data_IF_729170064573
#
_entry.id   IF_729170064573
#
_cell.length_a   1.000
_cell.length_b   1.000
_cell.length_c   1.000
_cell.angle_alpha   90.00
_cell.angle_beta   90.00
_cell.angle_gamma   90.00
#
_symmetry.space_group_name_H-M   'P 1'
#
loop_
_entity.id
_entity.type
_entity.pdbx_description
1 polymer ?
#
# COMPACT_ATOMS: atom_id res chain seq x y z
N UNK A 1 7.16 -23.54 3.56
CA UNK A 1 8.10 -24.18 4.33
C UNK A 1 9.04 -25.37 3.75
N UNK A 2 9.29 -25.73 5.35
CA UNK A 2 10.36 -27.13 5.23
C UNK A 2 9.46 -28.15 5.19
N UNK A 3 8.11 -28.14 5.41
CA UNK A 3 7.44 -29.26 5.28
C UNK A 3 6.75 -29.22 3.94
N UNK A 4 6.56 -28.66 3.10
CA UNK A 4 6.43 -27.93 1.89
C UNK A 4 5.18 -27.58 1.63
N UNK A 5 4.66 -26.81 2.75
CA UNK A 5 3.77 -25.80 2.75
C UNK A 5 3.98 -24.41 1.96
N UNK A 6 3.29 -23.69 1.34
CA UNK A 6 4.25 -22.35 0.64
C UNK A 6 3.12 -21.32 1.14
N UNK A 7 3.90 -20.65 2.50
CA UNK A 7 3.59 -19.67 3.06
C UNK A 7 4.81 -18.76 2.82
N UNK A 8 4.20 -17.48 2.69
CA UNK A 8 5.38 -16.33 2.70
C UNK A 8 6.01 -16.41 4.25
N UNK A 9 7.71 -16.26 4.56
CA UNK A 9 7.81 -15.76 6.03
C UNK A 9 7.21 -14.39 6.70
N UNK A 10 6.41 -14.37 6.99
CA UNK A 10 6.07 -13.39 7.64
C UNK A 10 6.06 -13.61 9.60
N UNK A 11 7.03 -13.97 9.61
CA UNK A 11 6.91 -14.04 11.52
C UNK A 11 6.32 -14.98 12.48
N UNK A 12 5.67 -16.34 11.47
CA UNK A 12 5.09 -17.65 12.53
C UNK A 12 5.78 -18.17 13.26
N UNK A 13 5.82 -18.51 14.34
CA UNK A 13 6.63 -19.44 15.44
C UNK A 13 7.36 -20.94 14.72
N UNK A 14 6.40 -21.14 13.71
CA UNK A 14 7.58 -22.09 12.92
C UNK A 14 8.23 -21.51 11.97
N UNK A 15 8.55 -20.39 11.44
CA UNK A 15 9.15 -19.94 10.63
C UNK A 15 10.56 -19.64 11.28
N UNK A 16 10.74 -19.71 12.63
CA UNK A 16 11.59 -19.31 13.23
C UNK A 16 13.20 -19.27 12.79
N UNK A 17 13.53 -20.34 11.81
CA UNK A 17 14.68 -21.04 11.37
C UNK A 17 14.30 -20.86 10.33
N UNK A 18 13.80 -20.17 9.53
CA UNK A 18 13.83 -19.99 8.07
C UNK A 18 14.41 -19.15 7.81
N UNK A 19 15.49 -19.24 6.87
CA UNK A 19 16.63 -18.15 5.77
C UNK A 19 16.57 -17.83 5.11
N UNK A 20 14.45 -17.40 5.02
CA UNK A 20 13.90 -17.31 3.51
C UNK A 20 14.22 -15.70 3.73
N UNK A 21 14.26 -14.82 2.84
CA UNK A 21 14.12 -13.42 2.72
C UNK A 21 12.87 -13.38 1.61
N UNK A 22 12.18 -13.63 1.58
CA UNK A 22 10.47 -13.52 0.69
C UNK A 22 10.37 -11.77 0.68
N UNK A 23 11.06 -10.74 1.30
CA UNK A 23 10.60 -9.29 1.40
C UNK A 23 11.84 -9.00 0.13
N UNK A 24 13.11 -9.27 0.06
CA UNK A 24 14.00 -8.94 -0.84
C UNK A 24 13.76 -9.85 -2.05
N UNK A 25 13.18 -10.83 -1.87
CA UNK A 25 12.50 -11.66 -3.36
C UNK A 25 11.51 -10.80 -3.78
N UNK A 26 10.58 -10.22 -2.83
CA UNK A 26 9.56 -9.41 -3.65
C UNK A 26 10.13 -8.23 -4.21
N UNK A 27 10.78 -7.54 -3.85
CA UNK A 27 11.56 -6.12 -3.91
C UNK A 27 12.64 -6.57 -5.15
N UNK A 28 13.10 -7.49 -5.17
CA UNK A 28 13.99 -7.83 -6.41
C UNK A 28 13.31 -8.15 -7.48
N UNK A 29 12.32 -8.41 -7.29
CA UNK A 29 11.00 -9.39 -8.51
C UNK A 29 10.24 -7.60 -9.29
N UNK A 30 10.09 -6.67 -8.00
CA UNK A 30 9.19 -5.55 -8.05
C UNK A 30 9.95 -4.71 -9.26
N UNK A 31 11.62 -4.55 -8.74
CA UNK A 31 12.27 -4.08 -9.57
C UNK A 31 13.08 -4.52 -10.81
N UNK A 32 13.36 -5.78 -11.19
CA UNK A 32 13.27 -6.68 -12.36
C UNK A 32 11.93 -6.68 -13.39
N UNK A 33 10.86 -6.13 -12.89
CA UNK A 33 9.82 -5.78 -13.51
C UNK A 33 9.39 -4.52 -14.02
N UNK A 34 10.32 -4.03 -12.96
CA UNK A 34 10.30 -2.17 -13.44
C UNK A 34 11.19 -1.41 -14.51
N UNK A 35 12.46 -2.55 -14.65
CA UNK A 35 13.03 -2.17 -15.75
C UNK A 35 13.45 -3.21 -17.02
N UNK A 36 12.82 -4.17 -16.65
CA UNK A 36 12.70 -4.73 -18.02
C UNK A 36 11.33 -4.93 -18.63
N UNK A 37 9.98 -4.14 -18.24
CA UNK A 37 9.03 -3.62 -19.00
C UNK A 37 8.86 -2.13 -18.99
N UNK A 38 9.63 -1.44 -18.32
CA UNK A 38 9.42 0.16 -17.88
C UNK A 38 7.92 0.42 -16.91
N UNK A 39 7.81 -0.44 -16.02
CA UNK A 39 6.73 0.21 -15.16
C UNK A 39 7.78 1.03 -14.46
N UNK A 40 6.43 2.14 -13.95
CA UNK A 40 6.62 3.26 -12.61
C UNK A 40 7.09 2.82 -11.90
N UNK A 41 8.49 3.00 -11.31
CA UNK A 41 8.61 2.72 -9.53
C UNK A 41 7.22 3.02 -8.96
N UNK A 42 7.37 4.48 -8.92
CA UNK A 42 6.63 5.76 -7.98
C UNK A 42 4.77 4.53 -7.76
N UNK A 43 4.54 4.14 -9.02
CA UNK A 43 3.62 3.08 -8.71
C UNK A 43 2.89 1.48 -8.46
N UNK A 44 4.05 1.46 -7.17
CA UNK A 44 4.14 -0.04 -6.90
C UNK A 44 3.79 -0.40 -5.57
N UNK A 45 2.32 -0.99 -5.98
CA UNK A 45 1.33 -1.65 -5.09
C UNK A 45 1.50 -2.65 -4.23
N UNK A 46 1.01 -3.27 -2.94
CA UNK A 46 1.36 -4.94 -2.57
C UNK A 46 -0.49 -4.58 -1.97
N UNK A 47 -0.90 -6.34 -2.27
CA UNK A 47 -2.28 -6.50 -2.00
C UNK A 47 -2.03 -8.36 -1.80
N UNK A 48 -2.98 -8.77 -0.88
CA UNK A 48 -2.57 -10.52 -0.60
C UNK A 48 -3.95 -10.50 0.49
N UNK A 49 -3.74 -11.65 0.65
CA UNK A 49 -5.15 -12.58 1.11
C UNK A 49 -4.19 -13.53 2.59
N UNK A 50 -4.57 -13.84 3.50
CA UNK A 50 -4.41 -14.37 4.27
C UNK A 50 -2.52 -14.08 4.89
N UNK A 51 -2.24 -15.14 4.24
CA UNK A 51 -0.34 -14.81 4.56
C UNK A 51 -0.22 -13.75 3.48
N UNK A 52 -0.71 -13.69 2.27
CA UNK A 52 -0.43 -12.92 1.62
C UNK A 52 -0.75 -11.36 1.85
N UNK A 53 -1.87 -11.00 2.88
CA UNK A 53 -2.14 -9.69 3.77
C UNK A 53 -0.97 -9.40 4.67
N UNK A 54 -0.78 -10.65 5.19
CA UNK A 54 0.47 -10.24 6.34
C UNK A 54 1.70 -10.15 5.68
N UNK A 55 2.26 -10.52 4.51
CA UNK A 55 3.34 -10.09 3.60
C UNK A 55 3.16 -8.60 3.17
N UNK A 56 1.76 -8.26 2.76
CA UNK A 56 1.51 -6.85 2.46
C UNK A 56 2.20 -5.79 3.83
N UNK A 57 1.58 -6.14 4.79
CA UNK A 57 2.15 -5.38 6.16
C UNK A 57 3.54 -5.39 6.27
N UNK A 58 4.05 -7.27 6.16
CA UNK A 58 5.86 -6.68 6.59
C UNK A 58 6.45 -6.32 5.07
N UNK A 59 5.55 -6.03 4.05
CA UNK A 59 6.62 -5.06 3.26
C UNK A 59 6.66 -4.08 3.33
N UNK A 60 5.26 -3.26 4.16
CA UNK A 60 5.13 -2.05 4.46
C UNK A 60 5.99 -1.08 5.40
N UNK A 61 6.67 -2.43 6.53
CA UNK A 61 7.13 -2.24 7.41
C UNK A 61 8.89 -2.22 7.24
N UNK A 62 8.96 -2.87 6.01
CA UNK A 62 10.31 -3.50 6.10
C UNK A 62 10.96 -2.78 4.83
N UNK A 63 10.40 -1.63 4.36
CA UNK A 63 10.92 -1.95 2.37
C UNK A 63 10.69 0.48 2.58
N UNK A 64 10.72 0.81 3.38
CA UNK A 64 10.75 2.18 3.37
C UNK A 64 10.20 2.68 2.52
N UNK A 65 9.32 2.76 2.35
CA UNK A 65 8.04 3.42 0.89
C UNK A 65 8.19 3.00 0.00
N UNK A 66 9.24 1.90 -0.24
CA UNK A 66 9.24 1.14 -2.03
C UNK A 66 7.65 0.73 -2.81
N UNK A 67 7.00 0.49 -1.86
CA UNK A 67 5.26 0.28 -1.64
C UNK A 67 4.52 1.22 -1.91
N UNK A 68 3.72 2.05 -2.28
CA UNK A 68 2.71 3.45 -2.56
C UNK A 68 1.47 3.20 -1.42
N UNK A 69 1.28 1.93 -1.53
CA UNK A 69 0.09 1.93 -0.58
C UNK A 69 0.03 0.31 -0.46
N UNK A 70 -0.79 -0.03 0.58
CA UNK A 70 -1.30 -1.93 1.29
C UNK A 70 -2.65 -1.51 0.69
N UNK A 71 -2.99 -3.13 0.29
CA UNK A 71 -4.44 -3.50 0.65
C UNK A 71 -3.94 -4.93 1.07
N UNK A 72 -3.97 -5.17 2.36
CA UNK A 72 -4.43 -6.66 3.02
C UNK A 72 -5.99 -6.87 3.18
N UNK A 73 -5.76 -8.09 2.99
CA UNK A 73 -7.32 -8.54 3.31
C UNK A 73 -7.48 -10.16 3.85
N UNK A 74 -8.14 -10.10 5.11
CA UNK A 74 -8.32 -11.30 6.07
C UNK A 74 -6.92 -11.48 6.19
N UNK A 75 -6.15 -10.80 6.54
CA UNK A 75 -4.58 -10.95 7.45
C UNK A 75 -4.55 -10.23 8.83
N UNK A 76 -3.21 -9.78 9.12
CA UNK A 76 -3.12 -9.26 10.66
C UNK A 76 -1.58 -9.01 10.43
N UNK A 77 -1.08 -8.21 11.18
CA UNK A 77 0.45 -8.18 11.76
C UNK A 77 0.46 -9.27 12.51
N UNK A 78 2.12 -9.81 11.90
CA UNK A 78 2.88 -10.89 12.79
C UNK A 78 4.07 -10.70 13.40
N UNK A 79 4.77 -11.27 14.52
CA UNK A 79 6.29 -11.15 14.66
C UNK A 79 6.64 -9.60 14.79
N UNK A 80 7.90 -9.40 14.27
CA UNK A 80 8.44 -7.91 14.00
C UNK A 80 7.43 -7.50 13.43
N UNK A 81 6.75 -7.47 12.35
CA UNK A 81 5.87 -6.44 11.51
C UNK A 81 4.99 -5.86 12.61
N UNK A 82 4.09 -6.54 13.99
CA UNK A 82 4.01 -5.99 15.12
C UNK A 82 4.42 -5.52 15.74
N UNK A 83 5.96 -5.71 16.77
CA UNK A 83 6.27 -5.24 17.69
C UNK A 83 7.72 -4.23 17.69
N UNK A 84 7.72 -4.20 16.24
CA UNK A 84 8.79 -3.33 16.00
C UNK A 84 8.17 -2.53 14.59
N UNK A 85 7.44 -1.83 14.16
CA UNK A 85 7.29 -1.39 13.21
C UNK A 85 7.64 0.12 13.06
N UNK A 86 8.18 0.64 12.17
CA UNK A 86 8.12 1.93 12.15
C UNK A 86 8.08 1.95 10.64
N UNK A 87 7.18 2.45 10.10
CA UNK A 87 6.86 2.91 8.68
C UNK A 87 6.78 4.30 8.40
N UNK A 88 7.35 4.27 7.66
CA UNK A 88 7.18 5.86 6.62
C UNK A 88 5.36 6.07 6.79
N UNK A 89 4.64 6.97 6.72
CA UNK A 89 3.18 7.59 6.02
C UNK A 89 2.65 6.55 4.78
N UNK A 90 1.95 5.37 5.34
CA UNK A 90 1.55 4.81 3.87
C UNK A 90 -0.15 4.71 4.06
N UNK A 91 -0.76 4.77 2.72
CA UNK A 91 -1.86 4.42 2.81
C UNK A 91 -2.48 2.74 2.85
N UNK A 92 -3.30 2.57 3.52
CA UNK A 92 -3.85 1.42 4.00
C UNK A 92 -5.22 1.31 3.34
N UNK A 93 -5.68 -0.18 3.23
CA UNK A 93 -7.13 -0.43 2.75
C UNK A 93 -6.79 -1.79 3.70
N UNK A 94 -7.52 -2.31 4.59
CA UNK A 94 -7.76 -3.71 4.87
C UNK A 94 -9.17 -3.98 4.87
N UNK A 95 -9.39 -5.32 4.20
CA UNK A 95 -11.18 -5.46 4.04
C UNK A 95 -11.05 -7.16 5.04
N UNK A 96 -11.78 -7.08 5.62
CA UNK A 96 -11.62 -8.31 7.22
C UNK A 96 -13.05 -8.66 7.08
N UNK A 97 -13.71 -9.96 7.68
CA UNK A 97 -14.77 -10.87 7.75
C UNK A 97 -15.12 -10.81 9.78
N UNK A 98 -16.14 -10.01 10.34
CA UNK A 98 -16.25 -10.37 11.44
C UNK A 98 -16.08 -11.57 12.15
N UNK A 99 -16.71 -12.47 11.38
CA UNK A 99 -16.72 -14.37 11.59
C UNK A 99 -15.40 -15.13 10.84
N UNK A 100 -14.54 -14.14 10.92
CA UNK A 100 -13.43 -14.72 10.42
C UNK A 100 -12.91 -15.84 11.58
N UNK A 101 -12.13 -17.28 10.87
CA UNK A 101 -12.15 -18.26 12.30
C UNK A 101 -10.77 -19.00 11.91
N UNK A 102 -10.08 -18.35 11.23
CA UNK A 102 -8.31 -17.97 10.59
C UNK A 102 -8.06 -16.83 11.66
N UNK A 103 -8.08 -15.91 10.78
CA UNK A 103 -7.62 -14.34 11.20
C UNK A 103 -8.51 -14.27 12.09
N UNK A 104 -8.62 -14.65 13.56
CA UNK A 104 -9.52 -13.71 14.36
C UNK A 104 -9.66 -12.21 14.33
N UNK A 105 -10.73 -11.56 13.82
CA UNK A 105 -10.86 -10.80 14.07
C UNK A 105 -10.66 -9.56 15.27
N UNK A 106 -10.29 -10.39 16.71
CA UNK A 106 -10.37 -10.05 18.15
C UNK A 106 -8.69 -10.15 17.93
N UNK A 107 -8.05 -10.82 17.22
CA UNK A 107 -7.11 -11.73 17.57
C UNK A 107 -7.12 -12.34 18.30
N UNK A 108 -5.68 -13.04 18.85
CA UNK A 108 -5.65 -14.32 19.41
C UNK A 108 -3.75 -13.88 20.12
N UNK A 109 -3.46 -13.24 21.22
CA UNK A 109 -1.85 -13.51 21.92
C UNK A 109 -1.91 -14.54 22.53
N UNK A 110 -2.83 -15.32 22.68
CA UNK A 110 -2.19 -17.15 23.46
C UNK A 110 -2.13 -18.05 21.90
N UNK A 111 -2.30 -17.71 20.77
CA UNK A 111 -2.18 -18.54 19.63
C UNK A 111 -0.46 -19.10 19.23
N UNK A 112 -0.01 -21.01 20.02
CA UNK A 112 0.80 -21.07 19.83
C UNK A 112 1.21 -21.87 18.45
N UNK A 113 0.23 -21.88 17.55
CA UNK A 113 0.68 -22.19 16.30
C UNK A 113 1.10 -20.93 15.21
N UNK A 114 0.63 -20.19 15.35
CA UNK A 114 0.89 -19.21 14.21
C UNK A 114 1.87 -18.08 15.12
N UNK A 115 1.54 -18.21 15.78
CA UNK A 115 1.95 -17.10 16.98
C UNK A 115 1.29 -15.90 17.52
N UNK A 116 1.57 -15.17 18.66
CA UNK A 116 0.42 -13.91 19.22
C UNK A 116 0.32 -12.98 17.93
N UNK A 117 -0.98 -12.50 17.83
CA UNK A 117 -1.26 -11.91 16.68
C UNK A 117 -2.29 -10.75 17.18
N UNK A 118 -2.23 -9.32 16.52
CA UNK A 118 -3.20 -8.18 17.05
C UNK A 118 -4.81 -8.33 16.48
N UNK A 119 -5.74 -8.39 17.07
CA UNK A 119 -7.12 -7.91 16.76
C UNK A 119 -7.03 -6.65 15.33
N UNK A 120 -7.77 -6.96 14.11
CA UNK A 120 -7.63 -6.29 13.52
C UNK A 120 -8.05 -4.71 13.97
N UNK A 121 -9.24 -4.00 14.78
CA UNK A 121 -8.79 -2.94 15.23
C UNK A 121 -7.94 -2.47 15.29
N UNK A 122 -6.92 -3.38 16.46
CA UNK A 122 -5.76 -2.79 17.04
C UNK A 122 -4.63 -2.31 15.71
N UNK A 123 -4.99 -3.45 14.81
CA UNK A 123 -3.99 -3.06 13.73
C UNK A 123 -4.14 -1.49 12.65
N UNK A 124 -5.54 -1.17 12.50
CA UNK A 124 -6.17 -0.55 12.32
C UNK A 124 -5.73 1.02 12.65
N UNK A 125 -6.00 0.87 14.40
CA UNK A 125 -5.62 1.68 15.13
C UNK A 125 -3.89 2.16 15.18
N UNK A 126 -3.06 0.85 15.06
CA UNK A 126 -1.45 0.81 14.81
C UNK A 126 -1.75 2.43 13.55
N UNK A 127 -2.20 2.26 12.57
CA UNK A 127 -1.85 2.58 11.04
C UNK A 127 -2.30 4.36 10.99
N UNK A 128 -3.68 3.93 11.85
CA UNK A 128 -4.12 5.92 12.56
C UNK A 128 -3.12 6.23 12.71
N UNK A 129 -2.63 6.35 13.62
CA UNK A 129 -1.14 6.87 14.86
C UNK A 129 -0.06 6.85 13.93
N UNK A 130 0.73 6.27 13.10
CA UNK A 130 1.37 6.06 12.41
C UNK A 130 1.47 7.25 11.39
N UNK A 131 0.22 7.11 10.85
CA UNK A 131 -0.13 7.90 9.86
C UNK A 131 -0.65 8.99 10.23
N UNK A 132 -1.55 9.40 11.06
CA UNK A 132 -1.27 11.21 11.91
C UNK A 132 -2.70 11.56 11.95
N UNK A 133 -3.38 10.39 11.43
CA UNK A 133 -5.15 10.80 10.83
C UNK A 133 -6.01 11.32 11.94
N UNK A 134 -6.54 12.70 11.57
CA UNK A 134 -6.85 13.83 12.65
C UNK A 134 -8.97 13.21 12.33
N UNK A 135 -8.97 12.77 11.61
CA UNK A 135 -10.40 12.90 10.82
C UNK A 135 -10.90 11.21 10.88
N UNK A 136 -12.08 10.67 10.53
CA UNK A 136 -12.67 9.63 10.69
C UNK A 136 -14.32 10.01 9.85
N UNK A 137 -14.57 8.60 8.92
CA UNK A 137 -16.47 8.85 8.78
C UNK A 137 -15.86 7.10 8.62
N UNK A 138 -17.76 6.77 8.34
CA UNK A 138 -18.10 5.42 8.83
C UNK A 138 -19.57 5.82 7.67
N UNK A 139 -19.32 4.50 6.75
CA UNK A 139 -20.48 3.97 5.39
C UNK A 139 -20.86 2.96 5.57
N UNK A 140 -22.23 2.92 6.06
CA UNK A 140 -22.66 1.47 5.56
C UNK A 140 -22.77 1.02 4.41
N UNK A 141 -22.28 0.00 3.64
CA UNK A 141 -22.69 -0.44 2.34
C UNK A 141 -23.78 -1.80 2.38
N UNK A 142 -24.84 -1.61 2.65
CA UNK A 142 -25.87 -2.34 3.08
C UNK A 142 -26.03 -3.97 1.85
N UNK A 143 -25.90 -2.97 0.37
CA UNK A 143 -25.90 -4.26 -0.72
C UNK A 143 -24.45 -4.84 -0.72
N UNK A 144 -23.83 -4.92 0.44
CA UNK A 144 -22.73 -5.73 0.30
C UNK A 144 -22.45 -6.37 1.65
N UNK A 145 -23.11 -6.13 2.95
CA UNK A 145 -22.90 -5.73 4.16
C UNK A 145 -21.68 -5.59 4.99
N UNK A 146 -21.29 -4.50 4.20
CA UNK A 146 -20.11 -3.73 4.95
C UNK A 146 -19.96 -2.38 5.69
N UNK A 147 -19.69 -2.48 6.41
CA UNK A 147 -18.75 -0.93 7.16
C UNK A 147 -17.64 -0.54 6.71
N UNK A 148 -17.49 0.83 5.82
CA UNK A 148 -16.35 1.50 5.37
C UNK A 148 -16.31 2.09 6.44
N UNK A 149 -15.14 1.65 7.48
CA UNK A 149 -14.58 2.83 8.41
C UNK A 149 -13.08 3.83 7.10
N UNK A 150 -13.28 4.96 7.20
CA UNK A 150 -12.46 6.22 7.08
C UNK A 150 -11.76 6.97 7.29
N UNK A 151 -10.16 6.73 7.49
CA UNK A 151 -9.73 8.07 8.46
C UNK A 151 -8.86 8.87 7.44
N UNK A 152 -8.82 10.02 7.41
CA UNK A 152 -9.00 11.12 6.58
C UNK A 152 -7.71 12.36 7.25
N UNK A 153 -7.56 12.91 6.40
CA UNK A 153 -6.44 13.83 7.02
C UNK A 153 -5.67 13.54 7.57
N UNK A 154 -4.90 12.83 7.09
CA UNK A 154 -3.22 12.13 7.48
C UNK A 154 -2.54 12.35 7.04
N UNK A 155 -0.93 12.34 7.36
CA UNK A 155 0.15 13.07 6.67
C UNK A 155 0.29 12.04 5.54
N UNK A 156 0.89 12.68 4.41
CA UNK A 156 0.71 12.87 3.77
C UNK A 156 -0.11 12.00 2.37
N UNK A 157 -1.25 12.49 2.77
CA UNK A 157 -2.33 11.98 2.44
C UNK A 157 -2.77 10.30 2.63
N UNK A 158 -1.90 9.93 3.39
CA UNK A 158 -1.85 8.41 3.56
C UNK A 158 -3.25 7.64 4.32
N UNK A 159 -4.17 7.64 3.64
CA UNK A 159 -5.82 7.59 4.34
C UNK A 159 -5.40 6.18 4.95
N UNK A 160 -6.55 5.68 6.14
CA UNK A 160 -6.70 4.49 6.56
C UNK A 160 -7.69 3.84 6.20
N UNK A 161 -8.18 2.95 5.72
CA UNK A 161 -9.65 2.54 5.33
C UNK A 161 -9.69 1.05 5.78
N UNK A 162 -10.85 0.47 6.57
CA UNK A 162 -10.92 -0.95 7.24
C UNK A 162 -13.04 -0.99 6.72
N UNK A 163 -12.74 -2.25 5.83
CA UNK A 163 -14.01 -2.74 5.70
C UNK A 163 -14.27 -3.83 6.52
N UNK A 164 -14.54 -3.66 7.05
CA UNK A 164 -15.48 -4.62 8.11
C UNK A 164 -16.50 -5.24 7.61
N UNK A 165 -16.46 -6.19 7.25
CA UNK A 165 -17.92 -7.30 6.67
C UNK A 165 -18.07 -8.12 7.55
N UNK A 166 -19.53 -7.29 7.78
CA UNK A 166 -20.20 -8.01 9.36
C UNK A 166 -20.55 -9.62 8.60
N UNK A 167 -20.41 -9.77 9.72
CA UNK A 167 -20.53 -11.86 9.22
C UNK A 167 -19.92 -12.54 8.23
N UNK A 168 -18.80 -11.85 7.80
CA UNK A 168 -18.16 -12.44 6.55
C UNK A 168 -16.79 -13.35 7.33
N UNK A 169 -16.41 -14.64 6.04
CA UNK A 169 -15.61 -15.58 7.05
C UNK A 169 -14.40 -15.61 6.81
N UNK A 170 -13.22 -16.11 6.22
CA UNK A 170 -11.70 -15.87 5.87
C UNK A 170 -11.87 -16.08 4.16
N UNK A 171 -12.39 -14.89 3.55
CA UNK A 171 -12.59 -14.96 2.18
C UNK A 171 -12.30 -13.60 1.66
N UNK A 172 -11.53 -13.75 0.71
CA UNK A 172 -12.05 -12.73 -0.69
C UNK A 172 -13.25 -12.22 -1.02
N UNK A 173 -13.97 -11.23 -0.72
CA UNK A 173 -14.99 -11.25 -0.93
C UNK A 173 -15.03 -10.67 -2.50
N UNK A 174 -16.10 -10.55 -3.42
CA UNK A 174 -16.02 -10.69 -4.78
C UNK A 174 -15.95 -9.06 -5.34
N UNK A 175 -16.09 -8.14 -4.51
CA UNK A 175 -15.84 -6.70 -4.93
C UNK A 175 -14.35 -6.23 -4.35
N UNK A 176 -13.74 -6.97 -3.55
CA UNK A 176 -12.67 -6.32 -2.89
C UNK A 176 -11.65 -5.92 -4.07
N UNK A 177 -11.56 -6.59 -5.11
CA UNK A 177 -10.58 -6.72 -6.36
C UNK A 177 -10.41 -5.13 -7.00
N UNK A 178 -12.11 -4.20 -7.23
CA UNK A 178 -12.27 -3.65 -7.50
C UNK A 178 -12.05 -2.29 -5.93
N UNK A 179 -12.65 -2.37 -5.27
CA UNK A 179 -12.55 -2.01 -4.19
C UNK A 179 -10.99 -1.40 -3.70
N UNK A 180 -10.32 -2.70 -3.62
CA UNK A 180 -8.41 -2.22 -3.64
C UNK A 180 -8.03 -1.37 -5.15
N UNK A 181 -8.38 -1.45 -6.27
CA UNK A 181 -8.25 -0.63 -7.65
C UNK A 181 -8.30 0.90 -7.29
N UNK A 182 -9.79 0.95 -6.79
CA UNK A 182 -10.20 2.05 -6.79
C UNK A 182 -9.42 2.77 -5.40
N UNK A 183 -9.01 2.30 -4.37
CA UNK A 183 -7.91 2.34 -3.70
C UNK A 183 -6.65 3.23 -3.82
N UNK A 184 -6.17 2.14 -4.35
CA UNK A 184 -4.60 2.28 -4.86
C UNK A 184 -4.38 3.49 -6.02
N UNK A 185 -5.92 3.56 -6.87
CA UNK A 185 -5.98 4.62 -8.48
C UNK A 185 -5.64 5.84 -7.49
N UNK A 186 -6.48 6.25 -6.12
CA UNK A 186 -6.27 7.29 -5.59
C UNK A 186 -4.58 7.89 -5.31
N UNK A 187 -3.66 7.07 -5.47
CA UNK A 187 -2.58 7.32 -5.18
C UNK A 187 -1.53 7.09 -6.53
N UNK A 188 -1.73 6.57 -7.64
CA UNK A 188 -0.82 6.89 -8.63
C UNK A 188 -0.54 8.00 -9.05
N UNK A 189 0.69 8.64 -9.23
CA UNK A 189 1.50 9.19 -9.69
C UNK A 189 1.48 9.27 -10.86
N UNK A 190 1.21 10.31 -11.70
CA UNK A 190 1.48 10.81 -13.08
C UNK A 190 2.51 11.67 -13.25
N UNK A 191 3.58 10.99 -13.56
CA UNK A 191 4.73 11.60 -13.63
C UNK A 191 4.49 12.96 -15.30
N UNK A 192 4.83 14.11 -14.74
CA UNK A 192 4.97 15.32 -16.04
C UNK A 192 3.15 16.08 -15.69
N UNK A 193 2.09 15.18 -15.29
CA UNK A 193 0.99 15.67 -15.02
C UNK A 193 0.91 16.74 -13.72
N UNK A 194 1.79 18.08 -14.37
CA UNK A 194 1.69 19.40 -13.20
C UNK A 194 0.86 19.74 -12.28
N UNK A 195 -0.24 20.32 -13.45
CA UNK A 195 -1.96 20.64 -12.23
C UNK A 195 -2.51 19.26 -12.19
N UNK A 196 -2.86 18.21 -11.98
CA UNK A 196 -3.50 17.15 -11.44
C UNK A 196 -4.36 17.14 -11.93
N UNK A 197 -5.14 17.23 -13.85
CA UNK A 197 -6.01 16.80 -14.36
C UNK A 197 -5.96 15.41 -15.10
N UNK A 198 -5.36 15.14 -14.83
CA UNK A 198 -4.77 13.44 -15.11
C UNK A 198 -4.74 13.11 -16.70
N UNK A 199 -4.43 14.37 -17.29
CA UNK A 199 -3.99 14.49 -18.87
C UNK A 199 -2.78 15.19 -19.08
N UNK A 200 -1.79 14.38 -19.27
CA UNK A 200 -0.40 14.59 -20.01
C UNK A 200 -0.70 15.92 -21.54
N UNK A 201 -0.29 16.93 -21.03
CA UNK A 201 -0.82 17.78 -22.48
C UNK A 201 0.23 19.09 -22.04
N UNK A 202 0.07 20.15 -23.08
CA UNK A 202 0.82 21.24 -22.84
C UNK A 202 0.69 22.29 -21.65
N UNK A 203 -0.24 22.29 -20.80
CA UNK A 203 -0.53 23.08 -19.67
C UNK A 203 0.47 22.77 -18.74
N UNK A 204 0.71 21.37 -18.67
CA UNK A 204 1.71 20.79 -17.80
C UNK A 204 3.08 21.28 -18.27
N UNK A 205 3.37 21.30 -19.77
CA UNK A 205 4.39 21.75 -20.16
C UNK A 205 4.95 23.07 -19.63
N UNK A 206 3.76 24.11 -19.40
CA UNK A 206 3.93 25.73 -19.34
C UNK A 206 4.09 25.16 -17.49
N UNK A 207 2.93 24.51 -16.82
CA UNK A 207 3.23 24.74 -15.42
C UNK A 207 4.82 23.89 -15.38
N UNK A 208 5.43 22.78 -15.65
CA UNK A 208 7.11 22.73 -15.50
C UNK A 208 7.80 23.77 -15.74
N UNK A 209 7.70 24.60 -16.94
CA UNK A 209 8.63 25.53 -17.40
C UNK A 209 8.43 27.06 -16.24
N UNK A 210 7.43 27.42 -15.45
CA UNK A 210 7.24 27.71 -14.13
C UNK A 210 7.67 27.64 -13.29
N UNK A 211 7.76 26.49 -12.85
CA UNK A 211 8.26 25.98 -11.84
C UNK A 211 9.65 25.90 -11.97
N UNK A 212 10.40 25.89 -12.58
CA UNK A 212 12.27 25.55 -13.26
C UNK A 212 12.40 26.79 -12.89
N UNK A 213 11.56 27.89 -13.42
CA UNK A 213 12.26 29.22 -13.48
C UNK A 213 11.76 29.86 -12.44
N UNK A 214 10.90 29.47 -11.05
CA UNK A 214 11.24 30.32 -9.71
C UNK A 214 11.40 29.52 -8.39
N UNK A 215 12.07 28.32 -8.97
CA UNK A 215 13.03 27.36 -8.30
C UNK A 215 12.07 27.05 -7.58
N UNK A 216 10.89 26.45 -8.03
CA UNK A 216 9.95 25.54 -7.36
C UNK A 216 10.58 24.16 -7.26
N UNK A 217 9.58 23.50 -6.63
CA UNK A 217 9.74 22.01 -6.34
C UNK A 217 8.58 21.00 -5.85
N UNK A 218 8.39 19.98 -6.82
CA UNK A 218 7.36 19.32 -7.20
C UNK A 218 7.90 17.98 -7.71
N UNK A 219 7.67 16.46 -7.13
CA UNK A 219 8.44 15.32 -6.87
C UNK A 219 7.62 14.93 -8.46
N UNK A 220 6.56 15.25 -8.96
CA UNK A 220 5.63 14.97 -10.07
C UNK A 220 6.43 16.02 -11.12
N UNK A 221 7.02 16.82 -11.15
CA UNK A 221 7.69 17.86 -12.19
C UNK A 221 9.07 16.66 -13.02
N UNK A 222 9.96 16.02 -11.69
CA UNK A 222 11.33 15.50 -12.00
C UNK A 222 10.58 14.18 -12.95
N UNK A 223 10.66 14.77 -14.33
CA UNK A 223 9.90 13.61 -15.31
C UNK A 223 11.21 12.67 -15.60
N UNK A 224 12.31 13.01 -15.82
CA UNK A 224 13.45 12.02 -15.91
C UNK A 224 13.89 10.50 -14.73
N UNK A 225 13.41 11.47 -13.23
CA UNK A 225 13.42 10.92 -12.33
C UNK A 225 15.46 11.04 -11.52
N UNK A 226 15.81 11.64 -11.97
CA UNK A 226 17.29 12.31 -11.72
C UNK A 226 17.59 12.93 -10.71
N UNK A 227 15.84 13.32 -9.48
CA UNK A 227 16.64 13.96 -8.64
C UNK A 227 16.59 15.56 -8.33
N UNK A 228 16.97 16.13 -9.41
CA UNK A 228 16.94 17.99 -10.12
C UNK A 228 16.13 18.08 -11.16
N UNK A 229 14.96 18.90 -10.22
CA UNK A 229 14.25 19.69 -11.27
C UNK A 229 14.70 20.82 -12.38
N UNK A 230 14.66 20.44 -13.62
CA UNK A 230 15.27 21.40 -14.52
C UNK A 230 15.04 21.08 -15.76
N UNK A 231 15.46 21.37 -16.62
CA UNK A 231 15.25 21.81 -18.81
C UNK A 231 15.24 20.38 -18.94
N UNK A 232 15.81 19.16 -18.25
CA UNK A 232 16.13 18.25 -18.89
C UNK A 232 14.49 17.03 -18.89
N UNK A 233 13.97 17.67 -17.60
CA UNK A 233 12.35 17.21 -17.43
C UNK A 233 11.43 17.72 -17.99
N UNK A 234 11.82 19.22 -18.76
CA UNK A 234 10.68 20.04 -19.81
C UNK A 234 11.25 19.18 -20.96
N UNK A 235 12.24 18.89 -21.62
CA UNK A 235 12.31 18.48 -22.97
C UNK A 235 12.29 16.77 -22.74
N UNK A 236 11.82 16.38 -21.64
CA UNK A 236 11.37 14.75 -21.27
C UNK A 236 9.84 14.53 -21.34
N UNK A 237 9.12 15.55 -20.92
CA UNK A 237 8.00 16.01 -20.66
C UNK A 237 7.45 16.57 -22.25
N UNK A 238 8.28 17.54 -22.59
CA UNK A 238 7.71 17.67 -24.11
C UNK A 238 7.89 16.54 -25.00
N UNK A 239 8.93 15.31 -24.80
CA UNK A 239 8.65 14.53 -25.90
C UNK A 239 7.41 13.51 -25.56
N UNK A 240 7.29 13.08 -24.43
CA UNK A 240 6.15 12.36 -24.05
C UNK A 240 4.82 12.79 -24.35
N UNK A 241 4.50 14.30 -23.67
CA UNK A 241 3.37 14.68 -24.75
C UNK A 241 3.29 14.77 -26.34
N UNK A 242 4.53 14.68 -27.13
CA UNK A 242 4.33 14.69 -28.84
C UNK A 242 3.98 13.65 -28.73
N UNK A 243 4.38 12.45 -28.36
CA UNK A 243 4.87 11.25 -28.66
C UNK A 243 5.95 10.77 -29.84
N UNK A 244 7.10 11.41 -29.34
CA UNK A 244 7.98 11.49 -30.08
C UNK A 244 9.49 10.88 -29.47
#
# INVERSE_FOLDING_TARGET
>A
DQNGDNFWNVGYNFHDNLNVDDVSFIVSLAEYLQNEYGYDANNTFAAGMSNGAEMSYKLACETDGFFKAIAPVAGTMFGVSWTSCDPTPMPVLEIHGTNDNVTLWSGDYEDTYWGPYPGIEEVIDFWVEENDCINNEDVILESINTIKHRYFDCNDNAEVWLYEVVGGGHDWPGYSSQEIWDFFSQYIVSLGDINGDDILNILDIVAIVQLVLNGGDNPVADVNEDGILNILDIVVLVNLVLNI
#
